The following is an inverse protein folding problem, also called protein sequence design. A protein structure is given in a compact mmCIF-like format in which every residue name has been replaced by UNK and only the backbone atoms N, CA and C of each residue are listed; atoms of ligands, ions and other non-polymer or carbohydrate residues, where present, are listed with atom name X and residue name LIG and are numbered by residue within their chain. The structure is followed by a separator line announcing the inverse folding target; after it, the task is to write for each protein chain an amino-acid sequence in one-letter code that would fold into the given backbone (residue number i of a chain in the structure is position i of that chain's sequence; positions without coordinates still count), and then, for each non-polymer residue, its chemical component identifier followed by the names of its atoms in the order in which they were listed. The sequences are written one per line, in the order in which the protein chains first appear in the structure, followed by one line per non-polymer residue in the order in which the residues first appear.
data_IF_174334513991
#
_entry.id   IF_174334513991
#
_cell.length_a   1.000
_cell.length_b   1.000
_cell.length_c   1.000
_cell.angle_alpha   90.00
_cell.angle_beta   90.00
_cell.angle_gamma   90.00
#
_symmetry.space_group_name_H-M   'P 1'
#
loop_
_entity.id
_entity.type
_entity.pdbx_description
1 polymer ?
#
# COMPACT_ATOMS: atom_id res chain seq x y z
N UNK A 1 -24.84 -3.52 -10.01
CA UNK A 1 -25.07 -4.43 -11.35
C UNK A 1 -25.38 -3.46 -12.30
N UNK A 2 -25.53 -2.76 -13.37
CA UNK A 2 -25.58 -2.23 -14.07
C UNK A 2 -26.55 -2.63 -15.19
N UNK A 3 -27.62 -1.48 -15.47
CA UNK A 3 -28.89 -2.17 -16.53
C UNK A 3 -29.40 -0.70 -17.02
N UNK A 4 -29.20 -1.00 -18.48
CA UNK A 4 -29.44 0.19 -19.02
C UNK A 4 -29.03 1.65 -18.39
N UNK A 5 -29.54 2.69 -18.02
CA UNK A 5 -29.27 3.35 -17.19
C UNK A 5 -28.94 3.41 -15.71
N UNK A 6 -29.25 2.46 -15.25
CA UNK A 6 -29.61 2.50 -13.95
C UNK A 6 -28.49 1.53 -13.14
N UNK A 7 -27.43 2.24 -11.94
CA UNK A 7 -26.83 1.29 -11.29
C UNK A 7 -27.51 0.32 -10.16
N UNK A 8 -27.36 -0.68 -10.32
CA UNK A 8 -28.43 -0.90 -8.73
C UNK A 8 -27.25 -1.65 -7.92
N UNK A 9 -26.88 -1.14 -6.54
CA UNK A 9 -26.52 -1.46 -5.66
C UNK A 9 -26.94 -2.24 -4.42
N UNK A 10 -26.67 -3.57 -4.75
CA UNK A 10 -26.94 -4.50 -3.36
C UNK A 10 -26.54 -4.07 -2.07
N UNK A 11 -26.92 -3.67 -1.13
CA UNK A 11 -26.13 -4.29 0.51
C UNK A 11 -26.37 -5.58 0.86
N UNK A 12 -25.06 -5.64 1.51
CA UNK A 12 -25.02 -7.38 2.43
C UNK A 12 -25.29 -6.98 3.72
N UNK A 13 -25.13 -6.17 4.29
CA UNK A 13 -25.18 -6.06 5.52
C UNK A 13 -26.34 -5.04 5.96
N UNK A 14 -26.89 -4.81 6.90
CA UNK A 14 -27.78 -4.53 7.70
C UNK A 14 -27.06 -2.96 7.75
N UNK A 15 -28.19 -1.84 7.32
CA UNK A 15 -27.72 -0.43 7.71
C UNK A 15 -27.90 -0.02 9.44
N UNK A 16 -26.93 0.25 9.91
CA UNK A 16 -26.88 0.85 11.58
C UNK A 16 -28.44 2.14 11.28
N UNK A 17 -28.97 2.63 12.32
CA UNK A 17 -29.79 3.40 12.31
C UNK A 17 -28.73 4.96 12.70
N UNK A 18 -29.74 6.14 12.57
CA UNK A 18 -28.99 7.74 12.45
C UNK A 18 -26.97 7.75 12.09
N UNK A 19 -27.11 6.84 10.95
CA UNK A 19 -25.49 6.82 10.28
C UNK A 19 -25.95 7.33 8.46
N UNK A 20 -24.72 8.10 8.69
CA UNK A 20 -24.36 8.50 7.24
C UNK A 20 -23.79 6.96 6.50
N UNK A 21 -23.64 7.05 5.48
CA UNK A 21 -23.24 6.01 4.00
C UNK A 21 -22.94 6.79 3.36
N UNK A 22 -21.56 6.01 2.22
CA UNK A 22 -21.21 6.78 1.20
C UNK A 22 -20.68 5.90 0.29
N UNK A 23 -21.73 5.72 -0.72
CA UNK A 23 -21.40 4.65 -2.01
C UNK A 23 -19.95 5.21 -2.88
N UNK A 24 -18.51 4.64 -2.47
CA UNK A 24 -17.59 5.65 -3.37
C UNK A 24 -17.64 4.69 -4.95
N UNK A 25 -17.94 4.94 -5.95
CA UNK A 25 -17.96 4.21 -7.10
C UNK A 25 -15.97 4.07 -7.48
N UNK A 26 -14.81 4.93 -6.98
CA UNK A 26 -13.70 5.16 -7.14
C UNK A 26 -13.98 5.58 -9.01
N UNK A 27 -13.23 4.81 -9.55
CA UNK A 27 -13.41 4.39 -11.02
C UNK A 27 -14.15 3.59 -11.79
N UNK A 28 -14.87 3.10 -10.95
CA UNK A 28 -16.18 2.08 -11.49
C UNK A 28 -17.13 2.45 -12.22
N UNK A 29 -17.47 3.74 -12.38
CA UNK A 29 -18.22 4.58 -13.30
C UNK A 29 -17.40 4.74 -15.09
N UNK A 30 -17.64 4.56 -15.66
CA UNK A 30 -16.68 4.82 -16.75
C UNK A 30 -17.89 4.88 -18.06
N UNK A 31 -16.95 5.74 -19.37
CA UNK A 31 -18.26 5.93 -19.93
C UNK A 31 -18.08 5.21 -20.96
N UNK A 32 -19.44 4.60 -22.14
CA UNK A 32 -19.23 3.60 -22.96
C UNK A 32 -18.82 3.90 -23.86
N UNK A 33 -18.60 5.02 -24.65
CA UNK A 33 -17.93 5.13 -25.81
C UNK A 33 -16.44 4.94 -25.68
N UNK A 34 -15.70 5.86 -25.12
CA UNK A 34 -14.13 6.32 -25.24
C UNK A 34 -13.69 5.48 -23.70
N UNK A 35 -14.60 4.94 -22.72
CA UNK A 35 -14.05 4.60 -21.68
C UNK A 35 -13.59 5.43 -20.56
N UNK A 36 -13.42 6.97 -20.80
CA UNK A 36 -13.34 7.80 -20.01
C UNK A 36 -14.22 7.52 -18.23
N UNK A 37 -13.25 7.36 -17.47
CA UNK A 37 -13.82 7.30 -15.92
C UNK A 37 -14.40 8.37 -15.56
N UNK A 38 -15.53 8.75 -14.46
CA UNK A 38 -16.10 9.60 -14.19
C UNK A 38 -15.43 10.08 -13.09
N UNK A 39 -14.35 9.30 -12.25
CA UNK A 39 -13.32 10.05 -11.20
C UNK A 39 -14.27 10.05 -10.12
N UNK A 40 -13.57 9.82 -8.94
CA UNK A 40 -14.15 10.06 -7.72
C UNK A 40 -15.08 10.17 -7.35
N UNK A 41 -16.79 9.87 -7.70
CA UNK A 41 -18.36 9.80 -7.53
C UNK A 41 -18.49 8.77 -6.28
N UNK A 42 -18.98 9.66 -6.21
CA UNK A 42 -19.27 8.92 -4.51
C UNK A 42 -21.30 9.23 -3.87
N UNK A 43 -21.52 8.17 -3.69
CA UNK A 43 -23.24 8.56 -3.34
C UNK A 43 -23.38 8.61 -1.85
N UNK A 44 -23.88 9.49 -1.24
CA UNK A 44 -23.61 9.76 0.40
C UNK A 44 -25.70 9.76 0.83
N UNK A 45 -25.65 8.92 1.78
CA UNK A 45 -27.21 8.69 2.25
C UNK A 45 -26.94 8.92 3.56
N UNK A 46 -28.36 9.00 4.39
CA UNK A 46 -28.49 8.84 6.39
C UNK A 46 -29.64 8.07 6.24
N UNK A 47 -29.65 7.41 6.90
CA UNK A 47 -31.00 6.48 7.79
C UNK A 47 -31.07 7.30 8.76
N UNK A 48 -30.52 8.24 8.83
CA UNK A 48 -31.18 9.29 10.42
C UNK A 48 -31.36 10.64 9.93
N UNK A 49 -31.84 11.59 10.43
CA UNK A 49 -32.55 12.92 9.94
C UNK A 49 -31.13 13.94 9.51
N UNK A 50 -29.92 13.52 9.79
CA UNK A 50 -28.99 14.49 9.39
C UNK A 50 -27.93 13.39 8.54
N UNK A 51 -27.24 14.37 7.52
CA UNK A 51 -25.97 14.01 7.06
C UNK A 51 -24.94 14.61 7.40
N UNK A 52 -23.67 13.77 7.18
CA UNK A 52 -22.86 13.87 7.85
C UNK A 52 -21.74 14.74 6.58
N UNK A 53 -21.59 15.74 6.59
CA UNK A 53 -21.53 16.62 4.81
C UNK A 53 -19.61 17.23 4.57
N UNK A 54 -18.81 16.66 5.81
CA UNK A 54 -17.49 17.39 5.82
C UNK A 54 -16.73 16.09 4.92
N UNK A 55 -15.82 16.58 4.23
CA UNK A 55 -14.83 15.47 3.53
C UNK A 55 -13.49 16.22 4.32
N UNK A 56 -12.86 14.80 3.61
CA UNK A 56 -10.94 14.72 3.44
C UNK A 56 -10.41 14.59 2.63
N UNK A 57 -9.37 15.27 2.28
CA UNK A 57 -8.95 14.52 0.64
C UNK A 57 -7.30 14.98 1.07
N UNK A 58 -6.67 13.71 -0.02
CA UNK A 58 -5.38 14.09 -0.28
C UNK A 58 -4.84 13.01 -1.36
N UNK A 59 -3.54 12.78 -1.27
CA UNK A 59 -3.05 11.46 -2.42
C UNK A 59 -1.79 10.92 -1.23
N UNK A 60 -1.89 9.65 -1.72
CA UNK A 60 -0.99 8.30 -1.42
C UNK A 60 0.31 8.03 -2.40
N UNK A 61 1.27 8.47 -1.81
CA UNK A 61 2.62 7.81 -2.80
C UNK A 61 3.61 7.02 -2.26
N UNK A 62 3.96 6.43 -2.86
CA UNK A 62 5.26 5.63 -2.35
C UNK A 62 5.97 5.54 -1.92
N UNK A 63 6.71 5.25 -0.47
CA UNK A 63 8.11 6.13 0.37
C UNK A 63 9.26 5.58 -0.51
N UNK A 64 9.04 4.57 -1.38
CA UNK A 64 10.42 4.13 -2.34
C UNK A 64 10.91 5.46 -3.46
N UNK A 65 9.99 5.73 -4.02
CA UNK A 65 10.04 6.07 -5.18
C UNK A 65 9.11 7.71 -5.67
N UNK A 66 8.15 7.63 -4.29
CA UNK A 66 7.03 8.98 -4.51
C UNK A 66 6.30 8.76 -5.78
N UNK A 67 6.03 7.67 -6.59
CA UNK A 67 5.24 7.71 -7.44
C UNK A 67 3.60 7.24 -6.87
N UNK A 68 2.51 7.69 -7.63
CA UNK A 68 0.83 7.42 -6.85
C UNK A 68 1.03 6.09 -6.68
N UNK A 69 0.41 5.54 -6.01
CA UNK A 69 -0.43 4.71 -5.21
C UNK A 69 -1.87 4.37 -5.46
N UNK A 70 -2.10 3.54 -6.48
CA UNK A 70 -3.54 3.53 -6.90
C UNK A 70 -4.29 2.42 -6.21
N UNK A 71 -5.54 2.29 -5.89
CA UNK A 71 -6.30 1.08 -5.42
C UNK A 71 -6.10 1.13 -4.41
N UNK A 72 -5.00 2.04 -3.60
CA UNK A 72 -4.81 1.81 -1.91
C UNK A 72 -5.99 2.10 -1.09
N UNK A 73 -6.72 1.31 -0.39
CA UNK A 73 -7.59 1.96 0.69
C UNK A 73 -7.22 2.88 1.74
N UNK A 74 -8.07 4.47 1.74
CA UNK A 74 -7.53 5.29 2.83
C UNK A 74 -8.92 5.40 3.71
N UNK A 75 -8.47 5.47 5.09
CA UNK A 75 -9.80 5.01 6.02
C UNK A 75 -9.48 5.92 7.32
N UNK A 76 -10.36 6.29 8.40
CA UNK A 76 -10.42 7.33 9.10
C UNK A 76 -10.98 6.16 10.38
N UNK A 77 -10.39 6.62 11.66
CA UNK A 77 -10.53 5.49 12.95
C UNK A 77 -10.99 7.16 13.93
N UNK A 78 -12.23 6.70 14.50
CA UNK A 78 -12.90 8.13 15.59
C UNK A 78 -11.95 7.63 16.92
N UNK A 79 -11.77 6.03 16.88
CA UNK A 79 -10.15 5.38 17.73
C UNK A 79 -8.95 6.12 17.74
N UNK A 80 -8.58 7.16 18.42
CA UNK A 80 -6.93 7.35 18.41
C UNK A 80 -5.86 6.38 19.16
N UNK A 81 -6.49 5.09 19.63
CA UNK A 81 -5.34 4.52 19.89
C UNK A 81 -5.00 3.91 18.97
N UNK A 82 -3.15 3.33 19.27
CA UNK A 82 -2.53 2.86 18.02
C UNK A 82 -2.43 1.48 16.95
N UNK A 83 -3.39 0.66 18.31
CA UNK A 83 -4.17 -0.57 18.15
C UNK A 83 -5.38 -0.50 16.76
N UNK A 84 -6.04 0.46 16.58
CA UNK A 84 -6.79 0.40 16.08
C UNK A 84 -7.26 -0.07 14.84
N UNK A 85 -6.10 0.52 14.29
CA UNK A 85 -5.75 0.14 12.73
C UNK A 85 -5.21 -1.35 12.80
N UNK A 86 -5.18 -2.49 13.98
CA UNK A 86 -4.85 -3.75 13.80
C UNK A 86 -5.99 -4.22 14.17
N UNK A 87 -7.02 -3.88 14.83
CA UNK A 87 -8.17 -4.19 15.46
C UNK A 87 -9.35 -4.12 15.36
N UNK A 88 -9.74 -2.70 14.61
CA UNK A 88 -11.27 -2.36 14.07
C UNK A 88 -11.15 -2.15 12.07
N UNK A 89 -11.73 -2.58 11.84
CA UNK A 89 -12.27 -1.64 10.49
C UNK A 89 -12.07 -0.33 10.79
N UNK A 90 -12.05 0.22 9.43
CA UNK A 90 -11.99 2.30 9.47
C UNK A 90 -13.44 2.24 9.87
N UNK A 91 -13.38 3.69 10.66
CA UNK A 91 -15.10 4.12 10.47
C UNK A 91 -15.61 4.76 8.75
N UNK A 92 -14.46 5.07 8.38
CA UNK A 92 -15.07 5.93 6.95
C UNK A 92 -14.14 5.45 5.93
N UNK A 93 -14.12 5.10 4.63
CA UNK A 93 -12.84 4.66 3.71
C UNK A 93 -12.87 4.85 2.70
N UNK A 94 -12.73 5.38 1.90
CA UNK A 94 -11.94 5.58 0.33
C UNK A 94 -11.11 4.53 -0.46
N UNK A 95 -11.00 4.85 -1.91
CA UNK A 95 -9.70 4.04 -2.13
C UNK A 95 -9.15 5.48 -3.15
N UNK A 96 -7.82 5.15 -3.39
CA UNK A 96 -7.19 6.04 -4.48
C UNK A 96 -7.01 5.75 -5.82
N UNK A 97 -7.49 6.60 -6.35
CA UNK A 97 -7.73 6.39 -7.79
C UNK A 97 -6.24 6.28 -8.49
N UNK A 98 -6.36 6.39 -10.06
CA UNK A 98 -5.09 6.30 -10.49
C UNK A 98 -3.80 7.04 -10.96
N UNK A 99 -4.06 8.28 -9.97
CA UNK A 99 -3.22 9.54 -9.26
C UNK A 99 -2.69 9.47 -8.34
N UNK A 100 -3.48 8.55 -7.38
CA UNK A 100 -3.06 8.40 -5.84
C UNK A 100 -3.92 8.97 -5.44
N UNK A 101 -4.88 9.85 -6.06
CA UNK A 101 -5.78 10.73 -5.10
C UNK A 101 -6.75 10.33 -4.17
N UNK A 102 -7.13 10.64 -3.05
CA UNK A 102 -8.20 10.00 -2.35
C UNK A 102 -9.04 11.08 -1.99
N UNK A 103 -10.67 11.04 -1.78
CA UNK A 103 -11.69 11.88 -1.32
C UNK A 103 -12.47 11.23 -0.19
N UNK A 104 -12.02 11.33 0.79
CA UNK A 104 -13.45 10.71 2.09
C UNK A 104 -14.66 11.71 2.45
N UNK A 105 -15.63 10.91 2.45
CA UNK A 105 -16.67 11.61 2.55
C UNK A 105 -18.05 11.10 2.99
N UNK A 106 -18.71 12.19 3.63
CA UNK A 106 -19.55 11.37 4.69
C UNK A 106 -19.16 11.75 5.89
N UNK A 107 -18.21 12.42 6.86
CA UNK A 107 -17.63 12.13 8.11
C UNK A 107 -18.60 13.55 8.86
N UNK A 108 -18.39 13.04 9.99
CA UNK A 108 -18.96 13.83 11.18
C UNK A 108 -18.21 14.63 11.74
N UNK A 109 -18.46 15.25 12.55
CA UNK A 109 -17.38 16.49 12.87
C UNK A 109 -16.42 15.63 13.91
N UNK A 110 -15.15 15.70 14.68
CA UNK A 110 -14.54 15.04 15.66
C UNK A 110 -12.88 14.90 14.79
N UNK A 111 -12.66 14.18 15.58
CA UNK A 111 -11.35 13.69 15.89
C UNK A 111 -10.80 12.53 15.07
N UNK A 112 -10.00 12.23 14.27
CA UNK A 112 -9.41 11.07 13.51
C UNK A 112 -7.88 10.52 13.66
N UNK A 113 -7.64 9.55 12.88
CA UNK A 113 -6.28 9.00 12.87
C UNK A 113 -6.82 8.44 11.00
N UNK A 114 -5.73 8.72 10.20
CA UNK A 114 -6.35 8.52 8.81
C UNK A 114 -5.00 7.44 8.80
N UNK A 115 -5.00 6.76 8.10
CA UNK A 115 -4.51 5.29 7.70
C UNK A 115 -4.53 5.06 6.15
N UNK A 116 -3.44 4.29 5.41
CA UNK A 116 -3.83 3.72 4.21
C UNK A 116 -3.39 2.00 4.01
N UNK A 117 -4.08 1.43 3.51
CA UNK A 117 -3.72 0.13 3.61
C UNK A 117 -3.97 -1.01 2.53
N UNK A 118 -3.18 -1.53 1.96
CA UNK A 118 -3.41 -2.66 0.33
C UNK A 118 -3.58 -3.63 0.92
N UNK A 119 -4.74 -3.70 1.59
CA UNK A 119 -5.82 -4.83 2.18
C UNK A 119 -5.84 -6.06 0.67
N UNK A 120 -4.80 -7.17 0.99
CA UNK A 120 -4.53 -8.73 0.47
C UNK A 120 -5.89 -9.11 0.37
N UNK A 121 -6.25 -9.75 1.60
CA UNK A 121 -6.97 -10.74 1.91
C UNK A 121 -8.46 -9.87 2.70
N UNK A 122 -9.09 -8.78 2.46
CA UNK A 122 -10.49 -8.03 2.22
C UNK A 122 -10.72 -7.92 3.93
N UNK A 123 -10.28 -8.09 4.72
CA UNK A 123 -10.46 -8.28 6.16
C UNK A 123 -10.91 -6.63 6.61
N UNK A 124 -10.29 -5.97 5.83
CA UNK A 124 -10.57 -4.52 6.64
C UNK A 124 -9.42 -4.22 7.70
N UNK A 125 -8.34 -4.97 7.78
CA UNK A 125 -7.56 -4.79 9.08
C UNK A 125 -5.93 -4.99 8.49
N UNK A 126 -5.41 -4.23 9.56
CA UNK A 126 -3.40 -4.65 9.20
C UNK A 126 -3.36 -5.32 10.04
N UNK A 127 -3.22 -6.82 9.33
CA UNK A 127 -2.27 -8.24 10.08
C UNK A 127 -1.39 -8.42 9.53
N UNK A 128 -1.23 -8.13 8.57
CA UNK A 128 0.08 -8.74 7.97
C UNK A 128 1.29 -7.56 7.42
N UNK A 129 2.41 -7.98 7.91
CA UNK A 129 3.69 -7.01 7.34
C UNK A 129 4.11 -7.29 6.00
N UNK A 130 3.23 -7.76 5.22
CA UNK A 130 3.37 -8.38 3.65
C UNK A 130 2.20 -6.73 2.61
N UNK A 131 1.45 -6.31 3.45
CA UNK A 131 0.86 -5.65 3.13
C UNK A 131 1.31 -4.08 3.18
N UNK A 132 1.01 -3.19 2.28
CA UNK A 132 1.56 -1.77 2.31
C UNK A 132 0.49 -0.93 3.19
N UNK A 133 1.09 -0.09 4.22
CA UNK A 133 0.60 0.88 4.76
C UNK A 133 1.16 2.21 4.63
N UNK A 134 0.48 2.91 4.96
CA UNK A 134 0.68 4.29 5.24
C UNK A 134 -0.08 5.15 6.23
N UNK A 135 0.62 6.05 6.98
CA UNK A 135 0.13 6.25 8.06
C UNK A 135 0.24 8.24 8.17
N UNK A 136 -0.05 9.04 9.08
CA UNK A 136 0.29 10.22 9.53
C UNK A 136 -0.09 10.47 11.02
N UNK A 137 0.88 10.72 11.80
CA UNK A 137 1.21 11.08 13.29
C UNK A 137 0.14 12.28 13.43
N UNK A 138 -0.09 13.18 12.42
CA UNK A 138 -1.27 14.12 12.74
C UNK A 138 -2.40 13.84 12.98
N UNK A 139 -3.33 14.85 14.26
CA UNK A 139 -4.67 14.16 13.95
C UNK A 139 -5.38 15.01 13.21
N UNK A 140 -6.20 14.40 12.47
CA UNK A 140 -7.35 14.87 10.79
C UNK A 140 -8.50 15.32 12.01
N UNK A 141 -8.89 16.76 11.66
CA UNK A 141 -9.84 17.46 12.22
C UNK A 141 -10.50 18.25 11.12
N UNK A 142 -11.44 17.23 10.17
CA UNK A 142 -12.62 17.93 9.44
C UNK A 142 -13.03 19.33 9.52
N UNK A 143 -12.75 20.11 8.92
CA UNK A 143 -13.48 21.52 8.75
C UNK A 143 -14.07 21.58 7.32
N UNK A 144 -14.37 22.54 7.26
CA UNK A 144 -15.51 23.66 5.99
C UNK A 144 -15.27 24.88 6.15
N UNK A 145 -14.25 25.52 5.12
CA UNK A 145 -14.37 26.96 5.26
C UNK A 145 -15.16 27.78 3.32
N UNK A 146 -15.82 28.75 3.47
CA UNK A 146 -16.17 29.58 2.34
C UNK A 146 -14.59 30.22 1.90
N UNK A 147 -14.82 29.28 0.04
CA UNK A 147 -13.83 29.59 -1.09
C UNK A 147 -14.14 30.28 -2.09
N UNK A 148 -13.45 31.15 -2.81
CA UNK A 148 -13.80 31.47 -4.37
C UNK A 148 -12.82 30.88 -5.23
N UNK A 149 -13.50 30.52 -6.21
CA UNK A 149 -12.71 29.94 -7.15
C UNK A 149 -13.06 30.57 -8.14
N UNK A 150 -12.40 31.03 -9.56
CA UNK A 150 -12.47 31.65 -10.58
C UNK A 150 -12.81 30.19 -11.83
N UNK A 151 -13.66 30.26 -12.47
CA UNK A 151 -14.50 29.84 -13.20
C UNK A 151 -13.95 30.10 -15.05
N UNK A 152 -13.40 29.85 -15.73
CA UNK A 152 -13.30 30.31 -16.82
C UNK A 152 -14.56 29.74 -17.95
N UNK A 153 -15.38 30.46 -18.60
CA UNK A 153 -16.27 30.18 -19.00
C UNK A 153 -15.98 30.36 -20.50
N UNK A 154 -15.60 29.39 -21.55
CA UNK A 154 -15.32 29.30 -22.76
C UNK A 154 -16.29 29.48 -24.01
N UNK A 155 -15.66 30.31 -24.77
CA UNK A 155 -16.85 30.84 -25.87
C UNK A 155 -16.82 29.63 -27.10
N UNK A 156 -15.43 29.21 -27.28
CA UNK A 156 -15.68 28.18 -27.97
C UNK A 156 -14.27 27.36 -27.59
N UNK A 157 -13.72 26.57 -28.24
CA UNK A 157 -12.67 25.48 -28.07
C UNK A 157 -11.24 26.24 -27.87
N UNK A 158 -11.22 27.44 -28.18
CA UNK A 158 -9.68 28.37 -27.70
C UNK A 158 -9.91 29.38 -27.77
N UNK A 159 -11.20 29.90 -27.37
CA UNK A 159 -11.69 31.84 -27.12
C UNK A 159 -12.14 31.50 -25.36
N UNK A 160 -11.67 32.60 -24.52
CA UNK A 160 -12.20 32.59 -22.82
C UNK A 160 -13.29 33.55 -23.73
N UNK A 161 -14.69 33.10 -22.92
CA UNK A 161 -15.03 34.53 -23.03
C UNK A 161 -15.48 35.31 -22.03
N UNK A 162 -15.55 34.53 -20.57
CA UNK A 162 -15.32 35.40 -18.95
C UNK A 162 -14.77 34.68 -18.43
N UNK A 163 -14.18 35.22 -17.36
CA UNK A 163 -13.40 34.63 -16.16
C UNK A 163 -14.85 35.30 -14.60
N UNK A 164 -15.18 34.35 -14.31
CA UNK A 164 -16.57 34.24 -12.96
C UNK A 164 -15.20 33.89 -12.04
N UNK A 165 -15.77 35.05 -11.11
CA UNK A 165 -15.41 33.93 -9.34
C UNK A 165 -16.68 33.48 -9.28
N UNK A 166 -16.69 32.34 -8.37
CA UNK A 166 -17.95 31.61 -7.90
C UNK A 166 -17.41 31.14 -6.73
N UNK A 167 -18.49 31.38 -5.47
CA UNK A 167 -18.12 31.00 -4.28
C UNK A 167 -18.36 29.42 -4.39
N UNK A 168 -17.69 29.26 -3.63
CA UNK A 168 -17.83 27.42 -2.92
C UNK A 168 -17.17 27.54 -1.49
N UNK A 169 -17.89 25.87 -1.03
CA UNK A 169 -17.45 24.87 0.51
C UNK A 169 -16.13 24.87 0.26
N UNK A 170 -15.15 24.93 0.51
CA UNK A 170 -13.82 24.22 0.46
C UNK A 170 -14.03 23.58 1.48
N UNK A 171 -13.64 22.02 1.86
CA UNK A 171 -13.14 21.11 3.03
C UNK A 171 -11.46 20.64 2.79
N UNK A 172 -11.74 20.88 4.40
CA UNK A 172 -10.12 21.11 5.17
C UNK A 172 -9.60 19.31 6.14
N UNK A 173 -8.36 18.87 5.82
CA UNK A 173 -7.62 19.21 4.91
C UNK A 173 -7.64 18.78 3.53
N UNK A 174 -7.66 18.87 2.75
CA UNK A 174 -7.35 18.59 1.24
C UNK A 174 -5.78 18.28 0.71
N UNK A 175 -4.81 18.93 1.36
CA UNK A 175 -4.00 18.35 0.78
C UNK A 175 -3.10 17.20 1.51
N UNK A 176 -3.38 16.29 2.42
CA UNK A 176 -2.82 15.20 2.86
C UNK A 176 -2.13 14.55 2.21
N UNK A 177 -0.56 14.20 2.72
CA UNK A 177 0.18 13.13 1.77
C UNK A 177 0.63 12.31 2.68
N UNK A 178 0.40 10.73 2.42
CA UNK A 178 0.44 9.70 2.82
C UNK A 178 1.19 9.08 2.08
N UNK A 179 2.18 8.48 2.61
CA UNK A 179 4.00 7.65 2.22
C UNK A 179 3.24 6.40 2.50
N UNK A 180 3.60 5.33 1.53
CA UNK A 180 2.98 4.09 1.44
C UNK A 180 4.26 3.43 1.81
N UNK A 181 4.34 2.09 2.51
CA UNK A 181 5.65 1.57 2.39
C UNK A 181 5.42 0.05 3.17
N UNK A 182 6.21 -1.17 2.83
CA UNK A 182 5.52 -2.39 3.53
C UNK A 182 6.76 -2.37 4.77
N UNK A 183 6.29 -3.39 5.90
CA UNK A 183 7.41 -3.21 6.55
C UNK A 183 8.32 -4.52 6.52
N UNK A 184 9.35 -4.12 6.51
CA UNK A 184 10.29 -5.16 6.18
C UNK A 184 10.43 -6.30 7.32
N UNK A 185 10.27 -7.53 6.45
CA UNK A 185 10.64 -8.39 6.70
C UNK A 185 11.88 -9.06 7.71
N UNK A 186 11.51 -9.26 8.68
CA UNK A 186 12.82 -9.34 9.82
C UNK A 186 12.85 -10.98 10.13
N UNK A 187 12.49 -11.78 9.45
CA UNK A 187 12.41 -12.95 9.90
C UNK A 187 13.15 -13.20 8.39
N UNK A 188 14.54 -14.00 8.69
CA UNK A 188 15.73 -14.91 7.98
C UNK A 188 15.48 -16.09 7.78
N UNK A 189 15.26 -16.80 6.90
CA UNK A 189 15.36 -17.96 6.44
C UNK A 189 16.01 -18.20 4.93
N UNK A 190 16.54 -19.30 4.50
CA UNK A 190 16.97 -19.63 2.73
C UNK A 190 15.78 -19.81 2.58
N UNK A 191 15.06 -19.20 1.58
CA UNK A 191 14.43 -19.06 0.29
C UNK A 191 14.43 -20.23 -1.00
N UNK A 192 16.06 -19.46 -1.45
CA UNK A 192 16.33 -20.31 -2.61
C UNK A 192 17.59 -20.77 -2.73
N UNK A 193 17.76 -21.86 -3.36
CA UNK A 193 19.18 -21.96 -3.39
C UNK A 193 19.43 -22.71 -4.80
N UNK A 194 20.09 -21.79 -5.87
CA UNK A 194 20.15 -22.06 -7.42
C UNK A 194 21.60 -22.39 -7.98
N UNK A 195 21.85 -23.25 -8.69
CA UNK A 195 22.94 -23.11 -9.68
C UNK A 195 23.13 -23.87 -10.75
N UNK A 196 22.46 -22.08 -12.04
CA UNK A 196 22.02 -22.20 -13.26
C UNK A 196 23.51 -22.51 -14.07
N UNK A 197 24.48 -22.56 -13.29
CA UNK A 197 25.60 -22.51 -14.46
C UNK A 197 27.09 -22.99 -13.71
N UNK A 198 27.67 -23.75 -13.67
CA UNK A 198 28.82 -24.82 -13.38
C UNK A 198 29.79 -23.83 -12.66
N UNK A 199 30.04 -22.57 -12.87
CA UNK A 199 30.96 -21.55 -12.47
C UNK A 199 30.16 -20.97 -10.96
N UNK A 200 29.70 -21.00 -10.81
CA UNK A 200 28.84 -20.11 -9.15
C UNK A 200 27.27 -20.63 -9.04
N UNK A 201 26.99 -20.33 -8.01
CA UNK A 201 25.71 -20.71 -6.48
C UNK A 201 24.91 -19.14 -6.41
N UNK A 202 23.81 -19.07 -6.35
CA UNK A 202 23.19 -18.01 -5.62
C UNK A 202 22.23 -18.39 -4.81
N UNK A 203 22.51 -17.84 -3.23
CA UNK A 203 22.00 -18.16 -1.88
C UNK A 203 20.55 -16.66 -1.81
N UNK A 204 19.54 -16.71 -1.87
CA UNK A 204 18.31 -16.21 -1.42
C UNK A 204 18.07 -16.54 -0.11
N UNK A 205 17.43 -15.12 0.68
CA UNK A 205 17.03 -15.24 1.73
C UNK A 205 16.19 -14.35 1.82
N UNK A 206 15.00 -14.49 2.84
CA UNK A 206 13.93 -13.93 3.22
C UNK A 206 13.96 -12.44 3.06
N UNK A 207 14.90 -11.97 4.40
CA UNK A 207 15.12 -10.64 4.86
C UNK A 207 16.50 -10.41 4.45
N UNK A 208 17.12 -9.18 4.77
CA UNK A 208 18.58 -8.65 5.13
C UNK A 208 19.06 -9.26 6.46
N UNK A 209 20.54 -9.67 6.53
CA UNK A 209 21.31 -10.07 7.30
C UNK A 209 22.52 -9.19 7.55
N UNK A 210 22.61 -9.34 9.00
CA UNK A 210 23.82 -8.69 9.07
C UNK A 210 25.25 -9.35 9.28
N UNK A 211 25.28 -10.47 8.74
CA UNK A 211 26.50 -11.37 8.38
C UNK A 211 26.09 -12.45 7.54
N UNK A 212 27.34 -12.74 6.44
CA UNK A 212 27.49 -13.68 5.89
C UNK A 212 27.49 -15.07 6.04
N UNK A 213 26.50 -16.22 5.45
CA UNK A 213 26.69 -17.78 5.76
C UNK A 213 27.76 -18.19 5.89
N UNK A 214 28.27 -18.81 6.97
CA UNK A 214 29.19 -19.84 6.75
C UNK A 214 29.34 -20.99 6.14
N UNK A 215 30.05 -21.16 4.28
CA UNK A 215 30.07 -22.27 4.13
C UNK A 215 30.98 -23.23 4.05
N UNK A 216 30.90 -24.87 4.29
CA UNK A 216 32.04 -25.49 4.56
C UNK A 216 31.47 -26.34 3.49
N UNK A 217 32.26 -26.99 2.26
CA UNK A 217 32.40 -28.05 1.44
C UNK A 217 32.40 -29.50 2.48
N UNK A 218 31.33 -30.39 1.72
CA UNK A 218 31.73 -31.72 2.36
C UNK A 218 32.19 -32.21 1.26
N UNK A 219 32.19 -32.38 -0.05
CA UNK A 219 33.24 -32.85 -0.88
C UNK A 219 34.19 -32.54 -1.80
N UNK A 220 34.46 -31.12 -1.24
CA UNK A 220 35.76 -30.16 -1.67
C UNK A 220 36.36 -29.45 -0.81
N UNK A 221 37.16 -28.86 -1.06
CA UNK A 221 38.16 -28.04 -0.04
C UNK A 221 37.79 -26.60 -0.48
N UNK A 222 36.65 -25.93 0.70
CA UNK A 222 36.16 -24.66 0.54
C UNK A 222 37.17 -23.50 0.87
N UNK A 223 38.56 -23.57 0.94
CA UNK A 223 38.96 -22.25 1.95
C UNK A 223 39.65 -21.68 0.70
N UNK A 224 39.56 -20.85 0.55
CA UNK A 224 39.36 -19.33 -0.75
C UNK A 224 38.69 -20.11 -2.23
N UNK A 225 37.74 -20.93 -2.12
CA UNK A 225 37.24 -21.66 -3.18
C UNK A 225 36.00 -20.33 -4.02
N UNK A 226 36.03 -19.19 -3.15
CA UNK A 226 34.58 -18.43 -3.55
C UNK A 226 35.15 -17.14 -4.25
N UNK A 227 34.73 -16.53 -4.60
CA UNK A 227 34.67 -15.15 -4.81
C UNK A 227 32.93 -14.90 -4.39
N UNK A 228 32.77 -13.44 -3.53
CA UNK A 228 30.91 -13.17 -3.27
C UNK A 228 30.90 -12.11 -3.34
N UNK A 229 29.69 -12.35 -4.22
CA UNK A 229 29.05 -10.92 -5.09
C UNK A 229 27.52 -11.24 -4.28
N UNK A 230 27.44 -9.71 -3.61
CA UNK A 230 26.22 -9.95 -2.96
C UNK A 230 25.49 -8.75 -2.61
N UNK A 231 23.96 -8.68 -2.15
CA UNK A 231 23.40 -7.22 -2.01
C UNK A 231 24.12 -6.25 -0.94
N UNK A 232 23.72 -5.47 -0.85
CA UNK A 232 24.15 -4.09 0.66
C UNK A 232 22.95 -4.59 1.83
N UNK A 233 21.92 -5.50 1.51
CA UNK A 233 21.32 -6.32 2.26
C UNK A 233 21.52 -7.78 2.95
N UNK A 234 22.25 -8.26 2.08
CA UNK A 234 22.95 -9.72 2.18
C UNK A 234 21.76 -10.77 2.12
N UNK A 235 20.81 -10.39 1.66
CA UNK A 235 19.15 -11.18 1.26
C UNK A 235 20.10 -12.27 -0.05
N UNK A 236 20.43 -11.75 -0.90
CA UNK A 236 20.77 -12.08 -2.26
C UNK A 236 22.22 -12.30 -2.48
N UNK A 237 23.13 -13.70 -2.18
CA UNK A 237 24.60 -13.92 -2.50
C UNK A 237 24.80 -15.29 -3.55
N UNK A 238 25.58 -14.30 -4.44
CA UNK A 238 26.38 -15.10 -5.71
C UNK A 238 27.96 -15.64 -4.71
N UNK A 239 27.94 -16.96 -5.07
CA UNK A 239 29.28 -17.35 -4.88
C UNK A 239 29.91 -17.45 -6.43
N UNK A 240 30.92 -17.06 -6.55
CA UNK A 240 31.81 -17.62 -8.16
C UNK A 240 32.58 -18.81 -7.39
N UNK A 241 32.75 -19.74 -8.07
CA UNK A 241 33.70 -20.97 -7.99
C UNK A 241 35.10 -20.53 -8.58
N UNK A 242 36.00 -20.41 -7.88
CA UNK A 242 37.35 -20.33 -8.49
C UNK A 242 38.08 -21.07 -9.54
N UNK A 243 38.02 -22.52 -8.72
CA UNK A 243 38.51 -23.83 -9.33
C UNK A 243 38.04 -24.44 -10.29
N UNK A 244 38.66 -24.17 -11.29
CA UNK A 244 37.71 -25.37 -12.18
C UNK A 244 37.62 -27.13 -12.01
N UNK A 245 38.12 -27.68 -10.99
CA UNK A 245 38.02 -29.08 -10.78
C UNK A 245 36.69 -29.00 -9.46
N UNK A 246 36.43 -27.85 -9.19
CA UNK A 246 34.99 -27.76 -7.79
C UNK A 246 34.04 -27.27 -8.57
N UNK A 247 34.02 -26.20 -10.13
CA UNK A 247 32.91 -26.08 -10.85
C UNK A 247 32.67 -26.81 -11.71
N UNK A 248 33.32 -27.86 -11.99
CA UNK A 248 33.07 -29.24 -13.19
C UNK A 248 32.70 -30.32 -12.46
N UNK A 249 32.47 -30.34 -11.10
CA UNK A 249 31.80 -31.28 -9.94
C UNK A 249 30.22 -30.91 -10.44
N UNK A 250 29.51 -32.51 -10.89
CA UNK A 250 27.87 -32.96 -10.97
C UNK A 250 27.27 -31.73 -9.70
N UNK A 251 27.88 -32.22 -8.63
CA UNK A 251 27.29 -31.72 -7.81
C UNK A 251 28.28 -31.46 -6.07
N UNK A 252 27.94 -30.55 -5.99
CA UNK A 252 28.76 -29.79 -4.87
C UNK A 252 27.38 -29.95 -3.88
N UNK A 253 28.28 -30.60 -2.60
CA UNK A 253 27.62 -30.64 -1.21
C UNK A 253 28.18 -30.06 -0.07
N UNK A 254 27.77 -28.95 0.59
CA UNK A 254 27.83 -27.88 1.00
C UNK A 254 26.85 -28.06 2.12
N UNK A 255 27.51 -27.43 3.94
CA UNK A 255 26.99 -27.22 4.75
C UNK A 255 27.00 -25.85 4.68
N UNK A 256 25.52 -25.54 4.98
CA UNK A 256 25.52 -24.03 5.68
C UNK A 256 25.34 -23.56 6.98
N UNK A 257 25.96 -22.64 7.45
CA UNK A 257 25.57 -21.87 8.79
C UNK A 257 24.92 -20.66 8.67
N UNK A 258 23.98 -20.22 9.30
CA UNK A 258 23.45 -18.93 8.97
C UNK A 258 22.61 -18.35 10.33
N UNK A 259 22.60 -17.39 11.02
CA UNK A 259 21.22 -17.08 11.61
C UNK A 259 20.20 -17.64 10.98
N UNK A 260 18.94 -17.87 11.38
CA UNK A 260 17.86 -17.75 11.17
C UNK A 260 16.77 -17.43 12.14
N UNK A 261 15.23 -16.63 11.87
CA UNK A 261 14.84 -16.10 13.05
C UNK A 261 13.70 -17.07 12.79
N UNK A 262 13.34 -17.06 14.25
CA UNK A 262 11.77 -18.12 14.35
C UNK A 262 11.05 -17.07 14.57
N UNK A 263 9.23 -18.07 15.00
CA UNK A 263 8.42 -17.15 14.88
C UNK A 263 7.95 -15.81 16.06
N UNK A 264 9.15 -15.91 16.51
CA UNK A 264 9.40 -14.98 17.55
C UNK A 264 10.21 -13.70 17.70
N UNK A 265 10.88 -13.74 16.23
CA UNK A 265 11.76 -12.63 16.39
C UNK A 265 13.13 -13.29 16.90
N UNK A 266 13.02 -14.32 17.56
CA UNK A 266 14.61 -15.02 18.06
C UNK A 266 15.12 -15.20 17.13
N UNK A 267 16.61 -15.13 17.15
CA UNK A 267 17.61 -15.76 16.01
C UNK A 267 18.16 -17.13 16.35
N UNK A 268 17.86 -17.50 15.62
CA UNK A 268 18.43 -19.24 15.86
C UNK A 268 19.43 -19.79 14.92
N UNK A 269 20.84 -20.28 15.48
CA UNK A 269 21.73 -21.05 14.60
C UNK A 269 21.61 -21.94 14.23
N UNK A 270 20.75 -22.36 12.80
CA UNK A 270 20.70 -23.48 12.39
C UNK A 270 22.07 -23.92 12.02
N UNK A 271 21.93 -25.26 12.13
CA UNK A 271 23.17 -25.86 12.21
C UNK A 271 23.51 -27.18 11.10
#
# INVERSE_FOLDING_TARGET
KASGRKVVVGLVDSLRPNTTYTIDFADAIVENNEGNTLGNYAFTFSTGTTIDTMEVSGTVLSASDLEPVKNIQVGLHSDLSDSAFMKKPFDRVSRTDSRGHFSIRGIAPGKYRIYALMDGNQNYLFDSKTEMIAFSDSIIIPAMEDAMRQDTIWKDSLTIDTIKSVGYTRFLPDDIILRAFKEENDRQYLTRSERDKENHFVLTFSARADTLPTLKGLNFDERDAFIIEKTDRNDSICYWIKDSLIYQMDTLEIQMDYLATDTLDLSLIHI
#
